data_IF_599625424340
#
_entry.id   IF_599625424340
#
_cell.length_a   1.000
_cell.length_b   1.000
_cell.length_c   1.000
_cell.angle_alpha   90.00
_cell.angle_beta   90.00
_cell.angle_gamma   90.00
#
_symmetry.space_group_name_H-M   'P 1'
#
loop_
_entity.id
_entity.type
_entity.pdbx_description
1 polymer ?
#
# COMPACT_ATOMS: atom_id res chain seq x y z
N UNK A 1 -13.55 -32.36 -8.00
CA UNK A 1 -13.95 -30.72 -7.11
C UNK A 1 -12.51 -30.02 -7.49
N UNK A 2 -12.63 -28.93 -8.63
CA UNK A 2 -11.47 -27.72 -8.95
C UNK A 2 -11.77 -26.97 -7.80
N UNK A 3 -10.32 -26.61 -6.79
CA UNK A 3 -10.22 -25.83 -6.35
C UNK A 3 -10.10 -24.36 -6.54
N UNK A 4 -10.91 -23.14 -6.54
CA UNK A 4 -10.31 -21.67 -7.09
C UNK A 4 -8.63 -21.39 -6.96
N UNK A 5 -8.33 -21.34 -8.22
CA UNK A 5 -7.30 -20.82 -8.16
C UNK A 5 -7.14 -19.04 -8.10
N UNK A 6 -6.34 -18.18 -7.49
CA UNK A 6 -6.05 -16.85 -7.52
C UNK A 6 -4.67 -16.81 -8.38
N UNK A 7 -4.83 -15.70 -9.06
CA UNK A 7 -4.01 -15.23 -9.12
C UNK A 7 -3.55 -13.52 -8.60
N UNK A 8 -2.01 -13.55 -8.16
CA UNK A 8 -1.65 -11.75 -7.79
C UNK A 8 -1.70 -11.02 -8.89
N UNK A 9 -2.30 -9.84 -9.00
CA UNK A 9 -1.95 -8.88 -10.02
C UNK A 9 -1.33 -7.48 -9.09
N UNK A 10 -0.51 -6.99 -9.36
CA UNK A 10 0.09 -5.62 -9.27
C UNK A 10 -0.48 -4.42 -9.65
N UNK A 11 -1.00 -3.96 -8.69
CA UNK A 11 -1.80 -2.61 -9.30
C UNK A 11 -0.64 -1.80 -9.42
N UNK A 12 -0.29 -1.33 -8.51
CA UNK A 12 0.88 -0.23 -8.66
C UNK A 12 2.41 0.05 -7.62
N UNK A 13 3.23 0.90 -7.52
CA UNK A 13 4.01 0.80 -6.71
C UNK A 13 3.86 2.54 -6.18
N UNK A 14 4.39 2.65 -4.68
CA UNK A 14 4.45 3.71 -4.60
C UNK A 14 5.80 4.09 -3.66
N UNK A 15 7.09 4.53 -3.90
CA UNK A 15 7.85 4.70 -3.20
C UNK A 15 7.75 5.23 -1.72
N UNK A 16 8.32 5.36 -0.66
CA UNK A 16 8.12 6.12 0.74
C UNK A 16 9.25 7.39 0.35
N UNK A 17 8.79 8.49 0.50
CA UNK A 17 10.09 9.67 0.86
C UNK A 17 9.92 10.00 1.73
N UNK A 18 9.20 9.97 2.32
CA UNK A 18 9.37 10.46 3.70
C UNK A 18 8.29 10.19 5.00
N UNK A 19 8.40 10.22 5.92
CA UNK A 19 7.52 9.67 7.45
C UNK A 19 7.15 10.38 8.64
N UNK A 20 6.12 10.38 8.77
CA UNK A 20 5.40 11.53 9.91
C UNK A 20 4.84 10.36 10.58
N UNK A 21 4.86 10.83 11.96
CA UNK A 21 4.12 10.33 12.97
C UNK A 21 3.53 11.83 13.42
N UNK A 22 1.98 10.90 13.85
CA UNK A 22 0.75 11.61 14.48
C UNK A 22 0.19 11.08 15.75
N UNK A 23 0.29 12.10 16.65
CA UNK A 23 -0.22 11.56 17.65
C UNK A 23 -2.06 11.22 17.47
N UNK A 24 -2.90 11.69 16.17
CA UNK A 24 -4.20 12.14 15.95
C UNK A 24 -4.53 10.75 15.25
N UNK A 25 -3.70 9.99 14.71
CA UNK A 25 -3.87 8.59 14.08
C UNK A 25 -4.86 7.70 15.11
N UNK A 26 -5.99 7.14 14.65
CA UNK A 26 -6.39 6.62 14.94
C UNK A 26 -5.75 5.10 15.44
N UNK A 27 -4.78 4.82 14.67
CA UNK A 27 -4.45 3.61 14.82
C UNK A 27 -3.11 3.67 15.92
N UNK A 28 -3.05 2.61 16.67
CA UNK A 28 -1.53 2.58 17.79
C UNK A 28 -0.34 3.01 17.28
N UNK A 29 -0.38 2.72 15.71
CA UNK A 29 1.06 3.03 15.35
C UNK A 29 1.02 4.45 15.06
N UNK A 30 0.47 5.18 14.50
CA UNK A 30 0.45 7.13 14.69
C UNK A 30 1.42 7.45 13.16
N UNK A 31 2.09 6.31 12.48
CA UNK A 31 3.08 6.70 11.36
C UNK A 31 2.14 6.78 9.88
N UNK A 32 2.50 7.84 9.27
CA UNK A 32 2.10 8.05 8.45
C UNK A 32 3.57 7.94 6.98
N UNK A 33 3.20 7.39 6.26
CA UNK A 33 4.34 7.25 4.88
C UNK A 33 3.68 8.51 3.61
N UNK A 34 4.75 9.10 4.08
CA UNK A 34 4.27 10.37 2.27
C UNK A 34 5.47 9.86 1.08
N UNK A 35 4.35 8.92 0.42
CA UNK A 35 4.55 8.41 -0.55
C UNK A 35 4.58 9.02 -1.81
N UNK A 36 5.25 8.84 -2.92
CA UNK A 36 4.99 8.89 -4.25
C UNK A 36 4.77 7.92 -5.09
N UNK A 37 4.00 8.08 -6.10
CA UNK A 37 3.21 6.89 -6.29
C UNK A 37 4.01 6.63 -8.39
N UNK A 38 4.96 5.66 -7.97
CA UNK A 38 5.70 5.94 -9.16
C UNK A 38 5.11 4.92 -10.45
N UNK A 39 4.54 4.00 -10.63
CA UNK A 39 3.81 3.66 -11.36
C UNK A 39 2.56 2.31 -10.84
N UNK A 40 1.44 2.77 -11.62
CA UNK A 40 0.28 1.84 -11.56
C UNK A 40 -0.63 2.77 -10.63
N UNK A 41 -1.15 2.24 -9.98
CA UNK A 41 -2.55 3.16 -8.86
C UNK A 41 -1.98 2.32 -7.63
N UNK A 42 -2.13 2.93 -6.54
CA UNK A 42 -2.20 2.44 -5.04
C UNK A 42 -3.98 2.71 -4.65
N UNK A 43 -4.54 1.97 -4.20
CA UNK A 43 -5.52 1.56 -3.86
C UNK A 43 -5.99 0.96 -2.55
N UNK A 44 -7.11 2.38 -2.00
CA UNK A 44 -7.07 1.49 -0.27
C UNK A 44 -7.79 0.79 -0.05
N UNK A 45 -8.52 0.17 -0.71
CA UNK A 45 -9.62 -1.23 -0.57
C UNK A 45 -8.41 -2.46 -1.07
N UNK A 46 -7.14 -2.66 -1.46
CA UNK A 46 -6.61 -3.63 -2.16
C UNK A 46 -5.27 -3.75 -1.17
N UNK A 47 -4.70 -5.27 -1.33
CA UNK A 47 -3.81 -5.54 -0.29
C UNK A 47 -2.29 -4.91 -0.67
N UNK A 48 -1.35 -4.94 0.64
CA UNK A 48 -0.21 -4.09 0.44
C UNK A 48 0.84 -4.64 0.78
N UNK A 49 2.13 -4.60 -0.04
CA UNK A 49 3.18 -5.13 0.79
C UNK A 49 4.48 -3.98 0.75
N UNK A 50 5.24 -4.01 1.14
CA UNK A 50 6.08 -3.56 1.62
C UNK A 50 7.94 -4.07 1.09
N UNK A 51 8.35 -3.42 0.14
CA UNK A 51 9.45 -3.63 -0.31
C UNK A 51 10.51 -3.08 0.42
N UNK A 52 11.57 -3.49 0.54
CA UNK A 52 13.13 -2.47 1.12
C UNK A 52 14.04 -3.79 -0.34
N UNK A 53 14.96 -2.39 -0.70
CA UNK A 53 16.05 -3.18 -1.89
C UNK A 53 15.34 -4.61 -2.65
N UNK A 54 13.95 -4.34 -3.40
CA UNK A 54 13.80 -5.18 -3.96
C UNK A 54 13.35 -6.55 -3.06
N UNK A 55 13.89 -6.64 -2.07
CA UNK A 55 12.70 -7.76 -0.78
C UNK A 55 11.53 -7.55 -0.31
N UNK A 56 11.03 -8.13 -0.37
CA UNK A 56 9.36 -8.06 0.02
C UNK A 56 9.77 -8.39 1.88
N UNK A 57 9.98 -7.64 2.48
CA UNK A 57 9.95 -7.59 4.14
C UNK A 57 8.64 -6.98 4.84
N UNK A 58 7.62 -7.11 4.26
CA UNK A 58 6.20 -7.64 4.66
C UNK A 58 5.24 -7.58 3.79
N UNK A 59 4.12 -8.40 4.08
CA UNK A 59 3.01 -8.76 3.10
C UNK A 59 1.72 -8.87 3.73
N UNK A 60 0.74 -8.71 3.00
CA UNK A 60 -0.62 -8.72 3.35
C UNK A 60 -0.94 -8.13 4.50
N UNK A 61 -0.55 -6.61 4.18
CA UNK A 61 -0.66 -5.38 4.89
C UNK A 61 -1.96 -4.67 3.86
N UNK A 62 -2.73 -4.14 4.99
CA UNK A 62 -3.67 -3.40 4.38
C UNK A 62 -3.33 -1.82 5.07
N UNK A 63 -4.10 -0.61 3.79
CA UNK A 63 -4.19 0.48 4.12
C UNK A 63 -5.46 0.79 4.98
N UNK A 64 -4.52 1.35 6.48
CA UNK A 64 -5.73 2.14 7.06
C UNK A 64 -6.46 3.34 6.62
N UNK A 65 -5.66 4.14 6.05
CA UNK A 65 -6.09 5.19 5.20
C UNK A 65 -5.09 5.84 4.37
N UNK A 66 -5.86 6.36 3.32
CA UNK A 66 -5.25 6.69 1.85
C UNK A 66 -5.58 8.14 2.21
N UNK A 67 -4.67 9.16 2.03
CA UNK A 67 -5.02 10.51 1.81
C UNK A 67 -3.71 11.63 0.19
N UNK A 68 -4.69 12.38 0.04
CA UNK A 68 -4.11 13.42 -0.78
C UNK A 68 -4.19 14.41 -0.26
N UNK A 69 -3.25 15.47 0.26
CA UNK A 69 -3.52 16.27 0.60
C UNK A 69 -4.34 15.88 1.90
N UNK A 70 -5.06 16.59 1.94
CA UNK A 70 -6.32 16.61 3.12
C UNK A 70 -7.15 15.87 2.99
N UNK A 71 -7.47 15.02 1.86
CA UNK A 71 -8.61 14.45 1.52
C UNK A 71 -8.71 12.76 1.19
N UNK A 72 -9.71 12.62 1.62
CA UNK A 72 -9.51 10.53 1.98
C UNK A 72 -9.51 10.45 0.31
N UNK A 73 -8.89 9.61 -0.35
CA UNK A 73 -9.07 8.94 -1.40
C UNK A 73 -9.11 7.64 -1.52
N UNK A 74 -9.77 7.09 -2.72
CA UNK A 74 -9.54 5.27 -2.36
C UNK A 74 -8.82 5.04 -3.06
N UNK A 75 -8.34 5.67 -4.38
CA UNK A 75 -6.78 5.38 -5.22
C UNK A 75 -5.93 6.60 -5.27
N UNK A 76 -4.63 6.52 -5.74
CA UNK A 76 -3.74 7.47 -6.37
C UNK A 76 -3.62 6.72 -7.48
N UNK A 77 -3.10 8.00 -8.47
CA UNK A 77 -2.28 6.86 -9.64
C UNK A 77 -0.91 7.72 -9.67
N UNK A 78 0.20 6.97 -10.38
CA UNK A 78 1.38 7.31 -11.15
C UNK A 78 1.50 8.94 -11.55
N UNK A 79 2.48 9.14 -10.41
CA UNK A 79 2.92 10.64 -10.66
C UNK A 79 2.17 11.70 -9.86
N UNK A 80 1.30 11.11 -8.69
CA UNK A 80 1.11 11.99 -7.66
C UNK A 80 1.39 11.40 -6.37
N UNK A 81 1.47 12.33 -4.93
CA UNK A 81 2.09 12.06 -4.05
C UNK A 81 0.75 11.37 -3.10
N UNK A 82 1.07 10.81 -2.14
CA UNK A 82 -0.02 10.43 -1.07
C UNK A 82 0.59 10.59 0.31
N UNK A 83 0.11 10.36 1.35
CA UNK A 83 -0.41 9.80 2.79
C UNK A 83 -0.58 9.16 2.90
N UNK A 84 -0.04 7.29 2.69
CA UNK A 84 -0.52 6.24 3.41
C UNK A 84 -0.39 5.82 5.02
N UNK A 85 -1.60 5.25 5.53
CA UNK A 85 -1.09 4.43 6.97
C UNK A 85 -1.47 2.73 6.44
N UNK A 86 0.05 2.34 6.89
CA UNK A 86 -0.36 0.92 6.80
C UNK A 86 -0.64 0.37 8.00
N UNK A 87 -1.14 -0.77 8.28
CA UNK A 87 -1.86 -1.44 9.18
C UNK A 87 -1.06 -3.25 8.89
N UNK A 88 -0.67 -3.41 10.26
CA UNK A 88 0.31 -4.45 10.26
C UNK A 88 1.53 -4.68 10.12
N UNK A 89 2.30 -3.54 9.69
CA UNK A 89 3.70 -3.45 10.23
C UNK A 89 4.06 -1.84 10.25
N UNK A 90 5.02 -1.48 11.58
CA UNK A 90 5.02 -0.26 11.55
C UNK A 90 6.67 0.28 11.01
N UNK A 91 7.47 -0.86 10.87
CA UNK A 91 8.72 -0.51 10.99
C UNK A 91 9.28 0.30 9.31
N UNK A 92 8.27 0.98 8.57
CA UNK A 92 8.68 1.71 7.18
C UNK A 92 9.90 2.59 7.52
N UNK A 93 10.44 2.45 6.26
CA UNK A 93 12.18 3.20 6.12
C UNK A 93 11.33 4.27 4.98
N UNK A 94 12.32 5.37 4.79
CA UNK A 94 12.42 6.41 3.92
C UNK A 94 13.21 5.12 2.47
N UNK A 95 12.92 5.39 1.33
CA UNK A 95 13.27 4.59 0.17
C UNK A 95 12.72 2.65 0.23
N UNK A 96 11.73 2.99 1.54
CA UNK A 96 10.90 1.58 0.99
C UNK A 96 9.94 1.74 -0.12
N UNK A 97 9.52 0.41 -0.65
CA UNK A 97 8.13 0.69 -1.55
C UNK A 97 7.06 -0.06 -1.42
N UNK A 98 6.18 0.64 -1.70
CA UNK A 98 4.65 0.00 -1.54
C UNK A 98 4.30 -0.40 -2.59
N UNK A 99 3.66 -1.80 -2.46
CA UNK A 99 3.31 -2.45 -3.91
C UNK A 99 1.77 -2.75 -3.33
N UNK A 100 0.88 -2.28 -4.47
CA UNK A 100 -1.01 -2.49 -4.12
C UNK A 100 -1.21 -3.45 -5.08
N UNK A 101 -1.46 -4.26 -5.01
CA UNK A 101 -1.69 -5.69 -5.26
C UNK A 101 -3.53 -6.13 -5.01
N UNK A 102 -3.79 -7.24 -6.07
CA UNK A 102 -5.18 -7.84 -5.64
C UNK A 102 -4.93 -9.45 -5.81
N UNK A 103 -6.12 -10.34 -5.71
CA UNK A 103 -6.26 -11.48 -6.04
C UNK A 103 -7.34 -11.79 -6.54
N UNK A 104 -6.94 -12.03 -7.97
CA UNK A 104 -8.05 -12.34 -8.77
C UNK A 104 -8.16 -14.13 -8.82
N UNK A 105 -9.31 -14.09 -9.16
CA UNK A 105 -9.62 -15.57 -9.04
C UNK A 105 -9.79 -15.98 -10.50
N UNK A 106 -9.04 -16.91 -10.76
CA UNK A 106 -8.74 -17.28 -12.19
C UNK A 106 -9.70 -18.28 -12.32
N UNK A 107 -11.01 -17.89 -13.41
CA UNK A 107 -11.69 -18.84 -14.00
C UNK A 107 -11.41 -20.31 -14.77
N UNK A 108 -11.64 -21.19 -14.40
CA UNK A 108 -11.56 -22.96 -14.91
C UNK A 108 -13.07 -23.24 -15.91
N UNK A 109 -12.74 -23.26 -16.79
CA UNK A 109 -13.87 -23.77 -17.70
C UNK A 109 -13.78 -24.74 -17.73
#
# INVERSE_FOLDING_TARGET
MLKPEFEERSLGRAEIRAIFKSSKVDNKEGTIAGCYVTDGVIRRNAKARLLRNNVTVAEELTLASLKREKDDVTEVRAGFECGAVLRGYGGIKEGDVIESYEMVEIPRG
#
